data_IF_085144120013
#
_entry.id   IF_085144120013
#
_cell.length_a   1.000
_cell.length_b   1.000
_cell.length_c   1.000
_cell.angle_alpha   90.00
_cell.angle_beta   90.00
_cell.angle_gamma   90.00
#
_symmetry.space_group_name_H-M   'P 1'
#
loop_
_entity.id
_entity.type
_entity.pdbx_description
1 polymer ?
#
# COMPACT_ATOMS: atom_id res chain seq x y z
N UNK A 1 12.66 26.47 30.43
CA UNK A 1 12.30 25.81 29.43
C UNK A 1 12.05 24.49 29.27
N UNK A 2 10.92 24.23 29.05
CA UNK A 2 10.19 22.44 29.66
C UNK A 2 10.57 21.50 28.81
N UNK A 3 10.77 20.53 29.32
CA UNK A 3 11.46 18.94 28.14
C UNK A 3 10.32 18.64 27.43
N UNK A 4 9.13 19.12 27.68
CA UNK A 4 8.09 18.97 26.92
C UNK A 4 8.50 19.82 25.48
N UNK A 5 8.46 20.91 25.38
CA UNK A 5 8.62 21.61 23.83
C UNK A 5 9.89 21.17 23.50
N UNK A 6 11.14 20.65 23.89
CA UNK A 6 11.96 20.12 23.27
C UNK A 6 11.29 18.96 22.30
N UNK A 7 11.05 18.13 23.48
CA UNK A 7 10.13 16.96 22.51
C UNK A 7 9.27 16.98 21.52
N UNK A 8 8.24 18.10 21.60
CA UNK A 8 7.36 18.60 20.53
C UNK A 8 8.16 19.14 19.40
N UNK A 9 9.28 20.06 19.23
CA UNK A 9 9.96 20.28 18.39
C UNK A 9 10.62 19.12 17.80
N UNK A 10 10.99 18.28 18.43
CA UNK A 10 11.65 17.28 17.52
C UNK A 10 10.90 16.34 16.98
N UNK A 11 9.35 16.10 17.50
CA UNK A 11 8.35 15.40 16.64
C UNK A 11 7.83 16.24 15.21
N UNK A 12 7.76 17.63 15.25
CA UNK A 12 7.58 18.56 14.04
C UNK A 12 8.48 18.02 12.94
N UNK A 13 9.95 18.61 13.77
CA UNK A 13 10.73 18.65 12.67
C UNK A 13 10.61 16.63 11.73
N UNK A 14 10.52 16.02 12.85
CA UNK A 14 11.19 14.76 11.66
C UNK A 14 9.53 14.24 11.02
N UNK A 15 8.19 14.90 11.71
CA UNK A 15 6.84 14.63 10.55
C UNK A 15 7.33 15.33 9.25
N UNK A 16 7.54 16.96 9.37
CA UNK A 16 8.17 17.56 8.56
C UNK A 16 9.03 17.11 7.29
N UNK A 17 10.09 16.36 8.04
CA UNK A 17 10.99 16.08 7.12
C UNK A 17 10.40 14.77 6.27
N UNK A 18 9.77 13.55 7.05
CA UNK A 18 9.07 12.81 6.24
C UNK A 18 7.95 13.30 4.84
N UNK A 19 7.43 14.11 5.88
CA UNK A 19 5.89 14.90 4.90
C UNK A 19 7.16 15.05 3.77
N UNK A 20 8.49 15.58 3.48
CA UNK A 20 8.65 15.93 2.42
C UNK A 20 8.97 14.43 1.33
N UNK A 21 10.09 13.80 2.43
CA UNK A 21 10.61 12.25 1.91
C UNK A 21 9.75 11.53 1.09
N UNK A 22 8.62 11.07 2.46
CA UNK A 22 7.76 9.87 1.46
C UNK A 22 7.67 10.18 0.20
N UNK A 23 7.24 11.40 -0.51
CA UNK A 23 6.15 11.30 -1.73
C UNK A 23 7.09 11.52 -2.74
N UNK A 24 8.67 12.17 -2.34
CA UNK A 24 9.87 11.68 -3.10
C UNK A 24 9.96 10.25 -3.60
N UNK A 25 10.43 9.66 -2.32
CA UNK A 25 10.79 8.27 -2.20
C UNK A 25 9.40 7.73 -3.53
N UNK A 26 8.71 7.45 -3.21
CA UNK A 26 7.11 7.05 -3.78
C UNK A 26 7.30 7.67 -5.21
N UNK A 27 7.17 8.53 -5.98
CA UNK A 27 7.46 9.01 -7.20
C UNK A 27 9.09 8.27 -7.69
N UNK A 28 9.74 8.67 -7.06
CA UNK A 28 11.58 7.98 -8.00
C UNK A 28 11.03 6.18 -8.07
N UNK A 29 10.45 5.65 -6.94
CA UNK A 29 10.37 4.05 -7.53
C UNK A 29 9.20 4.32 -8.68
N UNK A 30 8.23 4.77 -8.12
CA UNK A 30 7.31 4.83 -9.25
C UNK A 30 7.41 4.90 -10.99
N UNK A 31 8.65 5.60 -10.84
CA UNK A 31 9.20 6.16 -12.70
C UNK A 31 10.16 4.89 -12.93
N UNK A 32 10.45 4.50 -11.70
CA UNK A 32 11.52 3.15 -12.03
C UNK A 32 10.91 2.19 -12.64
N UNK A 33 9.69 1.45 -11.92
CA UNK A 33 8.70 0.45 -12.00
C UNK A 33 8.33 0.56 -13.53
N UNK A 34 7.83 1.93 -13.94
CA UNK A 34 6.71 2.17 -14.88
C UNK A 34 7.60 2.08 -16.56
N UNK A 35 8.96 1.73 -16.07
CA UNK A 35 9.98 2.46 -17.17
C UNK A 35 9.81 0.63 -17.61
N UNK A 36 10.15 -0.23 -16.95
CA UNK A 36 10.72 -1.46 -16.91
C UNK A 36 9.52 -2.73 -17.38
N UNK A 37 8.13 -1.68 -16.05
CA UNK A 37 6.56 -2.77 -16.18
C UNK A 37 6.69 -3.07 -17.59
N UNK A 38 6.36 -4.59 -18.19
CA UNK A 38 5.74 -4.22 -19.15
C UNK A 38 4.45 -4.21 -19.78
N UNK A 39 3.59 -3.60 -19.16
CA UNK A 39 2.31 -3.55 -19.13
C UNK A 39 1.89 -2.23 -18.21
N UNK A 40 0.94 -1.87 -19.05
CA UNK A 40 0.11 -0.54 -18.15
C UNK A 40 0.28 -1.05 -16.30
N UNK A 41 1.05 -0.25 -15.85
CA UNK A 41 0.80 -0.39 -14.52
C UNK A 41 -0.24 0.16 -13.93
N UNK A 42 -1.35 -0.99 -13.04
CA UNK A 42 -2.60 -0.22 -12.27
C UNK A 42 -1.92 0.79 -11.71
N UNK A 43 -3.65 1.70 -11.99
CA UNK A 43 -3.26 2.66 -11.20
C UNK A 43 -3.11 2.55 -9.50
N UNK A 44 -2.72 3.16 -8.44
CA UNK A 44 -2.38 3.05 -7.59
C UNK A 44 -3.79 2.19 -6.43
N UNK A 45 -4.89 2.96 -6.61
CA UNK A 45 -6.06 2.67 -6.04
C UNK A 45 -6.42 0.88 -6.02
N UNK A 46 -5.99 0.42 -7.59
CA UNK A 46 -6.57 -0.68 -8.03
C UNK A 46 -5.67 -1.75 -7.26
N UNK A 47 -4.14 -1.33 -7.27
CA UNK A 47 -3.15 -2.22 -6.95
C UNK A 47 -3.28 -2.19 -5.52
N UNK A 48 -3.62 -1.10 -4.87
CA UNK A 48 -3.62 -1.07 -3.49
C UNK A 48 -4.89 -2.26 -2.98
N UNK A 49 -6.38 -1.88 -3.77
CA UNK A 49 -7.17 -2.90 -3.54
C UNK A 49 -6.73 -4.43 -3.87
N UNK A 50 -5.78 -4.54 -4.92
CA UNK A 50 -5.60 -5.95 -5.42
C UNK A 50 -4.31 -6.64 -3.99
N UNK A 51 -3.92 -5.43 -3.80
CA UNK A 51 -2.91 -6.03 -2.73
C UNK A 51 -3.58 -6.70 -1.15
N UNK A 52 -4.62 -5.52 -0.97
CA UNK A 52 -5.79 -5.97 0.04
C UNK A 52 -6.27 -7.25 0.25
N UNK A 53 -7.18 -7.40 -1.27
CA UNK A 53 -7.65 -8.94 -1.39
C UNK A 53 -6.50 -9.88 -1.08
N UNK A 54 -5.40 -9.73 -2.08
CA UNK A 54 -4.85 -10.53 -1.80
C UNK A 54 -4.08 -11.31 -0.01
N UNK A 55 -3.95 -10.45 0.58
CA UNK A 55 -3.64 -10.22 1.95
C UNK A 55 -5.25 -10.79 3.01
N UNK A 56 -6.05 -10.56 2.37
CA UNK A 56 -7.80 -10.59 3.24
C UNK A 56 -8.62 -11.44 1.99
N UNK A 57 -7.96 -12.56 1.83
CA UNK A 57 -8.69 -13.32 0.64
C UNK A 57 -10.59 -13.47 1.31
N UNK A 58 -11.53 -13.51 0.53
CA UNK A 58 -12.73 -13.39 1.10
C UNK A 58 -12.96 -11.83 1.52
N UNK A 59 -12.66 -10.92 1.37
CA UNK A 59 -12.73 -9.48 2.35
C UNK A 59 -13.77 -9.08 1.39
N UNK A 60 -15.14 -8.23 1.98
CA UNK A 60 -16.19 -7.39 1.27
C UNK A 60 -15.57 -6.03 0.91
N UNK A 61 -16.38 -5.64 0.17
CA UNK A 61 -16.12 -3.78 -0.25
C UNK A 61 -15.75 -3.19 1.25
N UNK A 62 -17.09 -3.74 1.83
CA UNK A 62 -16.95 -2.28 3.32
C UNK A 62 -15.33 -2.88 4.04
N UNK A 63 -15.16 -3.99 3.91
CA UNK A 63 -14.14 -3.71 4.55
C UNK A 63 -12.46 -3.27 3.95
N UNK A 64 -12.23 -3.73 2.47
CA UNK A 64 -11.52 -2.93 2.03
C UNK A 64 -11.53 -1.41 1.74
N UNK A 65 -12.88 -0.78 1.98
CA UNK A 65 -12.71 0.72 1.89
C UNK A 65 -12.65 1.36 3.50
N UNK A 66 -12.37 0.33 4.65
CA UNK A 66 -12.17 0.96 5.76
C UNK A 66 -10.66 0.43 5.98
N UNK A 67 -10.23 -0.60 5.51
CA UNK A 67 -8.51 -0.85 5.51
C UNK A 67 -8.01 0.03 4.50
N UNK A 68 -8.47 0.16 3.39
CA UNK A 68 -7.67 1.22 2.23
C UNK A 68 -7.76 2.71 2.61
N UNK A 69 -9.00 3.25 3.37
CA UNK A 69 -9.45 4.76 3.61
C UNK A 69 -9.87 5.50 2.68
N UNK A 70 -10.90 4.43 1.93
CA UNK A 70 -11.60 5.08 0.61
C UNK A 70 -12.73 4.85 0.94
N UNK A 71 -13.87 5.93 -0.13
CA UNK A 71 -15.41 5.74 0.17
C UNK A 71 -15.80 4.42 -0.60
N UNK A 72 -16.53 3.74 0.02
CA UNK A 72 -17.46 2.50 -0.42
C UNK A 72 -17.73 2.17 -1.93
N UNK A 73 -18.41 3.35 -2.28
CA UNK A 73 -18.71 4.28 -3.72
C UNK A 73 -17.32 3.99 -5.00
N UNK A 74 -16.13 3.70 -4.26
CA UNK A 74 -14.98 3.92 -5.40
C UNK A 74 -13.99 2.73 -4.92
N UNK A 75 -14.57 2.21 -4.19
CA UNK A 75 -14.28 1.02 -3.96
C UNK A 75 -14.93 -0.01 -4.86
N UNK A 76 -16.29 0.16 -5.07
CA UNK A 76 -17.23 -0.52 -5.66
C UNK A 76 -16.77 -0.20 -7.15
N UNK A 77 -16.54 0.85 -7.59
CA UNK A 77 -16.43 1.14 -8.59
C UNK A 77 -14.84 0.26 -9.50
N UNK A 78 -13.90 0.59 -8.54
CA UNK A 78 -12.34 -0.08 -8.89
C UNK A 78 -13.20 -2.28 -8.81
N UNK A 79 -13.48 -2.11 -7.90
CA UNK A 79 -14.21 -3.96 -7.52
C UNK A 79 -15.11 -4.23 -9.20
N UNK A 80 -15.72 -3.40 -9.82
CA UNK A 80 -16.28 -3.35 -10.55
C UNK A 80 -15.28 -3.39 -12.43
N UNK A 81 -14.65 -2.42 -12.21
CA UNK A 81 -13.55 -2.51 -13.48
C UNK A 81 -12.53 -3.46 -13.13
N UNK A 82 -11.50 -4.01 -12.12
CA UNK A 82 -11.18 -5.45 -11.73
C UNK A 82 -11.73 -6.68 -12.20
N UNK A 83 -12.93 -6.50 -12.05
CA UNK A 83 -13.79 -7.60 -12.40
C UNK A 83 -13.91 -8.04 -13.74
N UNK A 84 -14.13 -7.00 -14.24
CA UNK A 84 -14.40 -6.90 -15.96
C UNK A 84 -13.02 -7.11 -16.56
N UNK A 85 -11.91 -7.19 -16.25
CA UNK A 85 -10.38 -7.38 -16.71
C UNK A 85 -10.00 -8.72 -15.98
N UNK A 86 -11.02 -9.38 -15.47
CA UNK A 86 -10.54 -10.69 -15.07
C UNK A 86 -9.60 -10.87 -13.69
N UNK A 87 -9.33 -9.57 -13.19
CA UNK A 87 -8.45 -9.66 -11.96
C UNK A 87 -8.77 -9.93 -10.99
N UNK A 88 -10.32 -9.58 -10.55
CA UNK A 88 -10.72 -9.65 -9.26
C UNK A 88 -12.27 -11.12 -9.68
N UNK A 89 -12.53 -12.06 -8.57
CA UNK A 89 -13.60 -12.64 -8.34
C UNK A 89 -14.57 -11.99 -7.20
N UNK A 90 -15.54 -11.90 -7.77
CA UNK A 90 -16.91 -11.69 -6.12
C UNK A 90 -17.77 -13.08 -6.20
N UNK A 91 -17.65 -13.50 -5.11
CA UNK A 91 -18.48 -14.86 -4.84
C UNK A 91 -19.09 -14.18 -3.98
N UNK A 92 -20.60 -14.86 -4.15
CA UNK A 92 -21.97 -14.39 -3.13
C UNK A 92 -21.93 -15.44 -1.83
N UNK A 93 -22.16 -14.68 -0.59
CA UNK A 93 -22.26 -15.64 0.33
C UNK A 93 -23.32 -16.35 0.42
N UNK A 94 -23.26 -17.81 1.43
CA UNK A 94 -24.08 -18.49 0.94
C UNK A 94 -25.22 -18.75 1.57
N UNK A 95 -25.24 -17.75 2.71
CA UNK A 95 -26.13 -17.09 3.69
C UNK A 95 -26.72 -16.03 3.34
N UNK A 96 -26.07 -14.60 2.95
CA UNK A 96 -26.44 -13.50 2.80
C UNK A 96 -26.09 -12.90 1.07
N UNK A 97 -27.05 -13.76 0.00
CA UNK A 97 -27.15 -13.22 -0.93
C UNK A 97 -26.46 -11.91 -1.80
N UNK A 98 -26.58 -10.41 -0.66
CA UNK A 98 -26.83 -8.82 -0.75
C UNK A 98 -25.31 -8.80 -0.27
N UNK A 99 -24.48 -9.89 0.77
CA UNK A 99 -23.01 -10.12 0.52
C UNK A 99 -21.88 -10.58 -0.29
N UNK A 100 -20.64 -10.25 -0.92
CA UNK A 100 -19.85 -10.48 -1.83
C UNK A 100 -18.83 -10.27 -1.09
N UNK A 101 -18.07 -11.72 -1.44
CA UNK A 101 -16.67 -11.57 -0.92
C UNK A 101 -15.99 -11.43 -2.08
N UNK A 102 -14.93 -10.96 -2.12
CA UNK A 102 -13.75 -10.62 -2.93
C UNK A 102 -12.13 -11.88 -2.75
N UNK A 103 -11.97 -12.18 -4.00
CA UNK A 103 -11.01 -12.60 -4.65
C UNK A 103 -10.04 -12.46 -5.34
N UNK A 104 -8.86 -12.69 -5.21
CA UNK A 104 -7.75 -12.60 -6.26
C UNK A 104 -7.80 -13.50 -7.38
N UNK A 105 -7.89 -13.31 -8.60
CA UNK A 105 -6.96 -14.55 -9.49
C UNK A 105 -5.94 -14.67 -9.97
N UNK A 106 -5.66 -15.84 -9.97
CA UNK A 106 -4.17 -16.15 -10.59
C UNK A 106 -3.48 -15.15 -12.04
N UNK A 107 -4.29 -14.48 -12.63
CA UNK A 107 -3.84 -13.05 -13.25
C UNK A 107 -3.68 -11.91 -12.42
N UNK A 108 -4.31 -11.53 -11.52
CA UNK A 108 -4.13 -10.21 -10.32
C UNK A 108 -2.66 -10.85 -9.49
N UNK A 109 -2.52 -12.24 -9.31
CA UNK A 109 -1.53 -12.64 -8.29
C UNK A 109 -0.55 -12.35 -9.00
N UNK A 110 -0.47 -13.08 -10.04
CA UNK A 110 0.88 -12.73 -10.84
C UNK A 110 1.51 -11.23 -11.26
N UNK A 111 0.43 -10.50 -11.57
CA UNK A 111 0.58 -8.79 -11.86
C UNK A 111 1.11 -8.74 -10.41
N UNK A 112 0.42 -8.41 -9.33
CA UNK A 112 1.17 -7.97 -7.85
C UNK A 112 2.63 -8.57 -7.57
N UNK A 113 2.80 -9.69 -7.91
CA UNK A 113 4.38 -10.21 -7.88
C UNK A 113 5.45 -9.75 -8.71
N UNK A 114 5.25 -9.55 -10.13
CA UNK A 114 5.49 -8.73 -10.84
C UNK A 114 6.17 -7.30 -10.55
N UNK A 115 5.19 -6.53 -10.15
CA UNK A 115 5.60 -5.54 -9.48
C UNK A 115 6.12 -5.07 -8.33
N UNK A 116 5.75 -6.42 -7.39
CA UNK A 116 6.55 -6.40 -5.93
C UNK A 116 8.49 -6.42 -6.10
N UNK A 117 8.56 -7.49 -7.36
CA UNK A 117 9.90 -7.88 -7.33
C UNK A 117 10.87 -6.61 -8.13
N UNK A 118 10.25 -6.25 -8.65
CA UNK A 118 10.43 -4.29 -9.65
C UNK A 118 10.38 -3.74 -8.04
N UNK A 119 9.69 -3.59 -7.52
CA UNK A 119 9.63 -2.37 -6.44
C UNK A 119 11.46 -3.35 -5.78
N UNK A 120 11.49 -4.37 -5.28
CA UNK A 120 12.33 -4.78 -4.21
C UNK A 120 13.63 -4.49 -5.18
N UNK A 121 13.46 -5.33 -6.45
CA UNK A 121 14.76 -5.13 -7.21
C UNK A 121 15.29 -3.22 -7.08
N UNK A 122 14.60 -2.04 -7.09
CA UNK A 122 14.95 -1.02 -6.88
C UNK A 122 15.37 -0.64 -5.94
N UNK A 123 14.76 -1.02 -4.81
CA UNK A 123 14.89 -0.57 -3.55
C UNK A 123 16.38 -1.31 -3.28
N UNK A 124 16.55 -2.37 -2.68
CA UNK A 124 17.67 -3.26 -3.11
C UNK A 124 18.91 -2.47 -4.27
N UNK A 125 19.08 -2.27 -5.12
CA UNK A 125 19.83 -1.39 -5.70
C UNK A 125 19.96 -0.28 -5.45
N UNK A 126 18.94 0.71 -4.80
CA UNK A 126 19.19 1.82 -3.91
C UNK A 126 19.86 1.84 -2.87
N UNK A 127 19.68 0.95 -1.84
CA UNK A 127 20.18 0.78 -0.66
C UNK A 127 21.80 0.05 -0.85
N UNK A 128 22.21 -0.06 -2.01
CA UNK A 128 23.73 -0.88 -1.94
C UNK A 128 24.30 0.31 -2.44
N UNK A 129 23.69 1.50 -2.84
CA UNK A 129 24.81 2.93 -3.17
C UNK A 129 24.58 3.70 -1.62
N UNK A 130 24.04 3.16 -0.49
CA UNK A 130 24.12 4.14 1.09
C UNK A 130 25.05 3.03 1.61
N UNK A 131 25.36 3.93 2.35
CA UNK A 131 26.60 3.81 3.72
C UNK A 131 25.56 2.69 4.77
N UNK A 132 26.93 1.59 5.24
CA UNK A 132 26.39 0.28 5.69
C UNK A 132 25.80 1.08 6.93
N UNK A 133 25.88 2.34 8.00
CA UNK A 133 24.77 3.06 8.73
C UNK A 133 24.14 3.58 8.23
N UNK A 134 23.84 3.89 7.01
CA UNK A 134 22.70 4.63 6.29
C UNK A 134 21.50 3.15 6.05
N UNK A 135 22.02 2.03 5.70
CA UNK A 135 21.29 0.80 5.71
C UNK A 135 20.96 0.16 7.07
N UNK A 136 21.66 0.09 7.90
CA UNK A 136 21.21 -0.31 9.73
C UNK A 136 20.25 0.93 10.42
N UNK A 137 20.48 2.40 9.66
CA UNK A 137 19.52 2.96 10.29
C UNK A 137 18.14 3.01 9.75
N UNK A 138 17.81 2.40 8.33
CA UNK A 138 16.59 2.23 7.71
C UNK A 138 16.22 1.01 8.21
N UNK A 139 17.02 -0.08 8.37
CA UNK A 139 16.48 -1.33 8.59
C UNK A 139 16.08 -0.52 10.25
N UNK A 140 16.48 -0.42 10.83
CA UNK A 140 16.07 0.00 12.30
C UNK A 140 14.69 1.04 12.33
N UNK A 141 14.15 1.51 11.21
CA UNK A 141 13.13 2.68 11.20
C UNK A 141 12.19 1.84 10.38
N UNK A 142 11.88 0.72 9.75
CA UNK A 142 10.95 -0.23 9.45
C UNK A 142 9.90 -0.21 9.98
N UNK A 143 10.15 -0.77 11.53
CA UNK A 143 9.55 -1.22 12.80
C UNK A 143 8.32 0.43 12.79
N UNK A 144 9.35 1.03 12.89
CA UNK A 144 8.37 2.26 13.47
C UNK A 144 7.61 3.08 12.24
N UNK A 145 8.21 2.63 10.77
CA UNK A 145 7.04 3.26 10.13
C UNK A 145 6.11 2.40 9.48
N UNK A 146 6.03 1.10 10.36
CA UNK A 146 4.78 0.19 10.03
C UNK A 146 4.08 0.91 11.25
N UNK A 147 4.18 0.94 12.30
CA UNK A 147 3.60 1.66 13.04
C UNK A 147 3.28 2.91 13.12
N UNK A 148 3.64 3.73 12.67
CA UNK A 148 3.14 5.03 11.79
C UNK A 148 2.04 4.90 10.87
N UNK A 149 2.27 3.60 10.15
CA UNK A 149 1.33 3.39 9.17
C UNK A 149 -0.17 3.46 10.29
N UNK A 150 0.08 2.34 11.21
CA UNK A 150 -1.37 1.73 11.59
C UNK A 150 -1.95 3.08 12.85
N UNK A 151 -0.83 4.19 13.17
CA UNK A 151 -1.50 4.50 13.88
C UNK A 151 -2.11 6.36 13.10
N UNK A 152 -2.03 6.17 11.60
CA UNK A 152 -2.35 6.85 10.12
C UNK A 152 -4.01 6.91 10.12
N UNK A 153 -4.07 5.29 10.21
CA UNK A 153 -5.65 4.32 9.97
C UNK A 153 -6.41 4.78 10.85
N UNK A 154 -7.90 5.42 10.87
CA UNK A 154 -8.24 5.45 11.87
C UNK A 154 -9.00 4.24 12.62
N UNK A 155 -9.16 4.81 14.08
CA UNK A 155 -9.67 3.18 15.11
C UNK A 155 -10.88 3.32 14.42
N UNK A 156 -11.21 1.90 13.85
CA UNK A 156 -12.54 1.43 13.67
C UNK A 156 -13.51 1.65 14.76
N UNK A 157 -14.61 2.23 14.96
CA UNK A 157 -15.56 2.96 15.94
C UNK A 157 -16.33 1.77 16.00
#
# INVERSE_FOLDING_TARGET
>A
MSASSASEQRIDRVASELAACLPALHRALERRIAAEYPHPKPPEGQLALLRFVEQHEGATVREAAEALLMKPNNVSALVSQLTERGELERRQDSADKRVAHLHTTELSRQRIAEVRDLEEHHLGRALLSLTDGETDALGSAVGALKALTRHLHPATR
#
